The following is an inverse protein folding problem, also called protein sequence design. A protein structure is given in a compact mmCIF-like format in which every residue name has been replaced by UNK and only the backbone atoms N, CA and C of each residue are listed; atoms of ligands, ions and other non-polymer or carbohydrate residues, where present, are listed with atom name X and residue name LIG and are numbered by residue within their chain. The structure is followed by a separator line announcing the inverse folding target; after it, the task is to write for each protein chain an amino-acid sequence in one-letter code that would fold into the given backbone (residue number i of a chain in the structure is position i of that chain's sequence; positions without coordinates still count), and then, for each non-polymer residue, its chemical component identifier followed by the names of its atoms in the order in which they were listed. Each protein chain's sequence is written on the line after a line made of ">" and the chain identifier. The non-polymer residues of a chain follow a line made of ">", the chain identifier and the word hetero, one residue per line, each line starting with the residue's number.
data_IF_590077034786
#
_entry.id   IF_590077034786
#
_cell.length_a   1.000
_cell.length_b   1.000
_cell.length_c   1.000
_cell.angle_alpha   90.00
_cell.angle_beta   90.00
_cell.angle_gamma   90.00
#
_symmetry.space_group_name_H-M   'P 1'
#
loop_
_entity.id
_entity.type
_entity.pdbx_description
1 polymer ?
#
# COMPACT_ATOMS: atom_id res chain seq x y z
N UNK A 1 13.45 0.79 -0.81
CA UNK A 1 13.45 0.73 0.99
C UNK A 1 13.17 -0.06 1.06
N UNK A 2 13.14 -1.47 1.98
CA UNK A 2 12.16 -2.38 2.38
C UNK A 2 12.28 -2.62 3.99
N UNK A 3 11.59 -2.95 4.80
CA UNK A 3 11.48 -3.79 5.62
C UNK A 3 11.16 -2.35 6.90
N UNK A 4 9.71 -1.68 6.97
CA UNK A 4 9.33 -1.13 7.52
C UNK A 4 8.41 -0.99 8.87
N UNK A 5 8.97 -0.64 9.91
CA UNK A 5 8.14 -0.58 11.22
C UNK A 5 6.72 -0.86 11.11
N UNK A 6 5.76 -1.96 11.86
CA UNK A 6 4.43 -2.13 11.68
C UNK A 6 3.78 -0.68 12.17
N UNK A 7 3.98 -0.20 12.97
CA UNK A 7 2.91 0.58 13.43
C UNK A 7 2.73 1.95 12.86
N UNK A 8 3.47 1.90 11.42
CA UNK A 8 3.55 3.29 10.37
C UNK A 8 2.96 2.96 9.41
N UNK A 9 2.92 1.56 9.00
CA UNK A 9 2.25 1.12 7.85
C UNK A 9 1.23 0.14 7.95
N UNK A 10 0.15 -0.42 6.96
CA UNK A 10 -1.45 -0.74 7.27
C UNK A 10 -1.42 -1.95 7.73
N UNK A 11 -2.76 -2.52 8.09
CA UNK A 11 -3.01 -3.49 8.56
C UNK A 11 -2.73 -5.14 7.90
N UNK A 12 -2.62 -5.14 6.56
CA UNK A 12 -2.37 -5.82 5.75
C UNK A 12 -0.96 -6.67 4.95
N UNK A 13 -0.27 -5.95 5.83
CA UNK A 13 1.24 -5.93 5.26
C UNK A 13 1.78 -7.36 6.34
N UNK A 14 2.45 -8.21 5.67
CA UNK A 14 3.40 -9.41 6.52
C UNK A 14 4.15 -8.89 7.37
N UNK A 15 4.02 -9.31 8.97
CA UNK A 15 4.45 -9.19 10.05
C UNK A 15 5.78 -10.09 9.58
N UNK A 16 6.86 -9.37 9.83
CA UNK A 16 7.92 -9.49 9.87
C UNK A 16 8.41 -10.94 11.16
N UNK A 17 9.63 -11.66 10.94
CA UNK A 17 9.94 -12.62 12.30
C UNK A 17 10.07 -12.06 13.59
N UNK A 18 11.01 -10.47 13.44
CA UNK A 18 11.49 -9.76 13.88
C UNK A 18 9.99 -9.22 15.24
N UNK A 19 8.94 -9.62 14.94
CA UNK A 19 7.67 -8.47 15.29
C UNK A 19 7.63 -7.19 15.29
N UNK A 20 8.39 -6.60 14.57
CA UNK A 20 8.35 -4.92 14.96
C UNK A 20 8.39 -4.51 13.31
N UNK A 21 8.94 -5.53 11.78
CA UNK A 21 8.96 -4.85 11.12
C UNK A 21 8.30 -5.34 10.36
N UNK A 22 7.31 -4.94 8.81
CA UNK A 22 6.23 -5.56 8.10
C UNK A 22 6.92 -5.88 7.04
N UNK A 23 6.88 -7.02 6.00
CA UNK A 23 7.54 -7.01 4.31
C UNK A 23 7.13 -5.96 3.11
N UNK A 24 7.18 -4.72 3.73
CA UNK A 24 7.03 -3.37 2.98
C UNK A 24 8.19 -3.65 2.06
N UNK A 25 7.96 -2.48 1.07
CA UNK A 25 8.30 -2.13 0.03
C UNK A 25 8.22 -1.04 -0.90
N UNK A 26 9.70 0.25 -0.71
CA UNK A 26 9.12 1.34 -1.32
C UNK A 26 10.21 1.51 -2.38
N UNK A 27 10.03 2.04 -4.07
CA UNK A 27 10.80 2.07 -4.92
C UNK A 27 11.12 3.30 -4.77
N UNK A 28 12.21 4.08 -4.73
CA UNK A 28 12.76 5.96 -4.59
C UNK A 28 13.42 6.18 -6.27
N UNK A 29 12.95 6.64 -6.89
CA UNK A 29 13.39 7.30 -7.77
C UNK A 29 13.97 8.93 -7.94
N UNK A 30 14.95 9.14 -8.93
CA UNK A 30 15.54 10.45 -8.22
C UNK A 30 14.76 11.71 -9.05
N UNK A 31 14.78 12.62 -7.87
CA UNK A 31 13.78 13.77 -8.01
C UNK A 31 12.16 13.45 -7.55
N UNK A 32 11.59 12.46 -7.79
CA UNK A 32 10.37 12.44 -7.67
C UNK A 32 9.97 11.65 -5.98
N UNK A 33 11.33 10.71 -5.82
CA UNK A 33 10.92 10.10 -4.70
C UNK A 33 10.36 8.90 -4.63
N UNK A 34 9.26 8.44 -4.15
CA UNK A 34 8.48 7.46 -4.14
C UNK A 34 7.56 7.05 -5.19
N UNK A 35 8.01 6.17 -6.22
CA UNK A 35 7.20 6.11 -7.48
C UNK A 35 6.18 3.94 -7.35
N UNK A 36 6.63 3.47 -6.67
CA UNK A 36 5.89 2.22 -6.18
C UNK A 36 6.08 1.92 -4.88
N UNK A 37 5.01 1.54 -4.09
CA UNK A 37 4.75 1.19 -3.01
C UNK A 37 4.20 -0.30 -2.72
N UNK A 38 4.80 -1.06 -2.33
CA UNK A 38 4.10 -2.87 -2.01
C UNK A 38 4.40 -3.52 -0.81
N UNK A 39 3.79 -4.74 -0.53
CA UNK A 39 3.91 -5.53 0.45
C UNK A 39 3.99 -6.65 -0.01
N UNK A 40 4.67 -7.59 0.90
CA UNK A 40 4.00 -8.74 1.01
C UNK A 40 2.79 -8.73 2.09
N UNK A 41 1.41 -9.67 1.93
CA UNK A 41 0.01 -9.38 2.44
C UNK A 41 -0.01 -10.65 3.43
N UNK A 42 -0.46 -10.29 4.79
CA UNK A 42 -0.63 -10.86 5.55
C UNK A 42 -1.15 -12.08 5.54
N UNK A 43 -0.76 -13.16 5.03
CA UNK A 43 -1.20 -14.40 4.69
C UNK A 43 -2.32 -15.05 5.88
N UNK A 44 -1.63 -15.53 6.50
CA UNK A 44 -1.85 -16.22 8.32
C UNK A 44 -3.03 -15.29 9.08
N UNK A 45 -4.15 -15.84 9.48
CA UNK A 45 -5.78 -15.14 9.32
C UNK A 45 -5.38 -14.55 10.93
N UNK A 46 -5.18 -15.47 11.95
CA UNK A 46 -4.81 -14.93 13.51
C UNK A 46 -3.94 -13.77 13.52
N UNK A 47 -3.01 -13.58 12.62
CA UNK A 47 -1.92 -12.40 12.77
C UNK A 47 -2.38 -11.48 12.36
N UNK A 48 -3.25 -11.41 10.85
CA UNK A 48 -3.77 -10.65 10.29
C UNK A 48 -5.18 -10.16 11.76
N UNK A 49 -5.86 -10.75 11.83
CA UNK A 49 -6.93 -10.32 13.33
C UNK A 49 -6.83 -10.29 14.10
N UNK A 50 -5.05 -10.21 14.09
CA UNK A 50 -4.41 -9.64 15.66
C UNK A 50 -3.96 -7.85 15.47
N UNK A 51 -3.99 -7.75 14.17
CA UNK A 51 -3.30 -6.42 13.13
C UNK A 51 -4.02 -5.40 13.32
N UNK A 52 -5.72 -6.14 12.81
CA UNK A 52 -6.85 -5.34 12.86
C UNK A 52 -7.20 -5.06 14.19
N UNK A 53 -7.37 -5.95 15.37
CA UNK A 53 -7.79 -5.32 16.39
C UNK A 53 -6.79 -4.44 16.97
N UNK A 54 -5.53 -4.42 16.81
CA UNK A 54 -4.66 -3.45 17.08
C UNK A 54 -4.72 -1.88 16.52
N UNK A 55 -5.21 -2.13 15.27
CA UNK A 55 -5.41 -0.57 14.21
C UNK A 55 -7.08 -0.53 14.52
N UNK A 56 -7.85 -1.08 15.76
CA UNK A 56 -9.40 -0.88 15.72
C UNK A 56 -10.26 -1.14 14.67
N UNK A 57 -10.10 -1.86 13.59
CA UNK A 57 -10.85 -2.24 12.62
C UNK A 57 -11.48 -3.62 13.00
N UNK A 58 -13.07 -3.43 12.55
CA UNK A 58 -13.99 -4.26 12.84
C UNK A 58 -13.77 -5.64 11.82
N UNK A 59 -13.39 -6.68 12.16
CA UNK A 59 -13.63 -7.69 11.34
C UNK A 59 -14.52 -7.93 10.44
N UNK A 60 -15.84 -7.93 10.85
CA UNK A 60 -17.04 -8.12 10.68
C UNK A 60 -17.44 -7.10 8.64
N UNK A 61 -16.85 -5.97 8.48
CA UNK A 61 -16.65 -5.67 7.58
C UNK A 61 -15.76 -5.89 6.74
N UNK A 62 -14.68 -6.81 6.84
CA UNK A 62 -13.72 -7.57 6.07
C UNK A 62 -13.95 -9.25 5.80
N UNK A 63 -15.16 -9.20 6.54
CA UNK A 63 -15.59 -11.15 6.19
C UNK A 63 -14.90 -11.90 5.02
N UNK A 64 -14.94 -11.03 3.78
CA UNK A 64 -14.79 -11.62 2.75
C UNK A 64 -13.38 -11.58 2.00
N UNK A 65 -12.55 -10.52 2.74
CA UNK A 65 -11.57 -10.07 2.46
C UNK A 65 -10.54 -11.41 3.92
N UNK A 66 -10.76 -11.44 4.69
CA UNK A 66 -10.66 -12.44 5.75
C UNK A 66 -10.66 -14.14 5.39
N UNK A 67 -11.97 -14.36 4.32
CA UNK A 67 -12.26 -15.30 3.61
C UNK A 67 -10.72 -15.62 2.65
N UNK A 68 -10.15 -14.90 2.13
CA UNK A 68 -9.32 -15.43 0.89
C UNK A 68 -8.09 -16.06 1.85
N UNK A 69 -7.81 -16.00 3.65
CA UNK A 69 -7.01 -16.56 4.25
C UNK A 69 -7.60 -17.40 5.07
N UNK A 70 -9.10 -18.08 4.67
CA UNK A 70 -9.09 -19.55 4.87
C UNK A 70 -9.28 -20.35 4.14
N UNK A 71 -9.81 -20.32 2.56
CA UNK A 71 -9.50 -20.97 1.62
C UNK A 71 -8.70 -20.98 0.97
N UNK A 72 -7.55 -22.13 1.36
CA UNK A 72 -6.45 -21.85 0.26
C UNK A 72 -5.51 -20.96 0.37
N UNK A 73 -5.39 -20.21 1.44
CA UNK A 73 -4.32 -18.94 1.70
C UNK A 73 -2.78 -19.53 1.02
N UNK A 74 -2.48 -18.66 0.49
CA UNK A 74 -0.77 -18.89 -0.10
C UNK A 74 -0.34 -17.35 -0.09
N UNK A 75 1.56 -17.85 0.38
CA UNK A 75 2.34 -16.49 0.21
C UNK A 75 2.03 -15.60 -1.10
N UNK A 76 1.64 -14.17 -1.13
CA UNK A 76 1.28 -13.89 -2.07
C UNK A 76 1.63 -12.09 -1.31
N UNK A 77 2.12 -11.33 -3.04
CA UNK A 77 2.44 -10.17 -2.89
C UNK A 77 2.28 -8.77 -3.60
N UNK A 78 2.16 -7.61 -3.80
CA UNK A 78 1.55 -6.90 -4.95
C UNK A 78 1.81 -5.55 -4.56
N UNK A 79 2.20 -4.61 -5.42
CA UNK A 79 2.39 -3.35 -5.35
C UNK A 79 1.65 -2.08 -5.88
N UNK A 80 1.87 -1.10 -6.05
CA UNK A 80 0.87 0.19 -6.35
C UNK A 80 1.94 0.84 -7.16
N UNK A 81 1.92 1.57 -8.19
CA UNK A 81 2.19 2.40 -8.79
C UNK A 81 1.09 3.42 -9.37
N UNK A 82 1.83 4.72 -8.87
CA UNK A 82 1.33 5.90 -9.13
C UNK A 82 1.35 6.21 -10.77
N UNK A 83 0.33 6.55 -11.36
CA UNK A 83 0.55 6.44 -12.79
C UNK A 83 0.87 7.83 -13.44
N UNK A 84 0.37 9.15 -12.57
CA UNK A 84 0.71 10.23 -12.86
C UNK A 84 2.03 10.50 -12.60
N UNK A 85 2.78 9.91 -11.38
CA UNK A 85 3.99 9.98 -10.64
C UNK A 85 4.68 9.35 -12.19
N UNK A 86 4.51 7.96 -12.92
CA UNK A 86 5.63 7.53 -13.75
C UNK A 86 5.23 8.49 -14.83
N UNK A 87 4.62 9.26 -15.51
CA UNK A 87 4.60 10.44 -16.48
C UNK A 87 4.80 11.59 -16.18
N UNK A 88 4.78 12.07 -14.83
CA UNK A 88 5.59 13.24 -14.44
C UNK A 88 7.11 12.91 -14.54
N UNK A 89 7.72 11.72 -14.31
CA UNK A 89 8.60 11.26 -14.47
C UNK A 89 9.58 11.12 -15.68
N UNK A 90 9.28 10.18 -16.58
CA UNK A 90 9.14 10.70 -17.89
C UNK A 90 9.40 11.54 -18.58
N UNK A 91 8.14 11.73 -18.83
CA UNK A 91 8.61 13.33 -19.45
C UNK A 91 8.92 14.20 -18.93
N UNK A 92 9.70 14.41 -17.72
CA UNK A 92 9.95 15.49 -16.85
C UNK A 92 9.13 16.65 -16.07
N UNK A 93 8.15 16.51 -16.82
CA UNK A 93 7.10 17.64 -15.63
C UNK A 93 6.93 17.34 -14.54
N UNK A 94 7.19 18.69 -13.62
CA UNK A 94 7.46 18.84 -12.72
C UNK A 94 5.57 18.63 -11.67
N UNK A 95 4.64 19.67 -12.43
CA UNK A 95 3.55 19.75 -11.53
C UNK A 95 2.50 18.55 -11.87
N UNK A 96 2.12 17.50 -11.05
CA UNK A 96 1.33 16.38 -11.26
C UNK A 96 -0.11 16.93 -11.82
N UNK A 97 -0.60 18.12 -11.64
CA UNK A 97 -1.75 18.49 -12.31
C UNK A 97 -1.29 18.51 -14.38
N UNK A 98 0.08 18.37 -14.70
CA UNK A 98 0.19 18.30 -16.09
C UNK A 98 0.34 17.54 -16.95
N UNK A 99 0.44 16.48 -16.18
CA UNK A 99 0.30 14.77 -16.53
C UNK A 99 -1.42 14.28 -16.52
N UNK A 100 -1.83 14.81 -15.96
CA UNK A 100 -3.42 14.42 -16.49
C UNK A 100 -4.23 15.81 -17.34
N UNK A 101 -5.42 15.02 -17.71
CA UNK A 101 -6.02 15.96 -18.48
C UNK A 101 -7.30 17.17 -17.82
N UNK A 102 -7.72 16.69 -17.04
CA UNK A 102 -8.59 17.08 -15.98
C UNK A 102 -8.64 17.08 -14.50
N UNK A 103 -7.38 17.65 -13.68
CA UNK A 103 -6.68 17.66 -12.62
C UNK A 103 -7.75 17.90 -11.29
N UNK A 104 -8.19 17.30 -10.47
CA UNK A 104 -8.76 17.33 -9.45
C UNK A 104 -7.94 17.53 -8.14
N UNK A 105 -8.71 18.73 -7.30
CA UNK A 105 -7.98 19.25 -6.45
C UNK A 105 -8.59 20.16 -5.82
N UNK A 106 -8.46 20.65 -3.87
CA UNK A 106 -9.23 21.18 -3.15
C UNK A 106 -9.55 21.92 -3.69
N UNK A 107 -10.62 22.21 -3.82
CA UNK A 107 -11.66 23.70 -4.39
C UNK A 107 -11.85 23.48 -5.86
N UNK A 108 -11.34 22.46 -6.77
CA UNK A 108 -11.39 22.11 -8.55
C UNK A 108 -12.11 21.13 -8.91
N UNK A 109 -12.92 21.10 -9.47
CA UNK A 109 -13.10 20.13 -10.29
C UNK A 109 -13.87 20.18 -11.63
N UNK A 110 -13.11 21.62 -12.21
CA UNK A 110 -13.73 21.93 -13.22
C UNK A 110 -13.05 20.93 -14.77
N UNK A 111 -13.16 21.14 -15.68
CA UNK A 111 -12.31 20.83 -16.91
C UNK A 111 -11.48 21.75 -16.86
#
# INVERSE_FOLDING_TARGET
>A
MKNYPKDIKAFYMRLNEDGKTVAAMDVLAPGIGEIIGGSQREERIDVLDARMAEMGLNKEDYWWYRDLRRYGTVPHSGFGLGFERLIAYVTGVQNVRDVIPFPRTPRNATF
#
